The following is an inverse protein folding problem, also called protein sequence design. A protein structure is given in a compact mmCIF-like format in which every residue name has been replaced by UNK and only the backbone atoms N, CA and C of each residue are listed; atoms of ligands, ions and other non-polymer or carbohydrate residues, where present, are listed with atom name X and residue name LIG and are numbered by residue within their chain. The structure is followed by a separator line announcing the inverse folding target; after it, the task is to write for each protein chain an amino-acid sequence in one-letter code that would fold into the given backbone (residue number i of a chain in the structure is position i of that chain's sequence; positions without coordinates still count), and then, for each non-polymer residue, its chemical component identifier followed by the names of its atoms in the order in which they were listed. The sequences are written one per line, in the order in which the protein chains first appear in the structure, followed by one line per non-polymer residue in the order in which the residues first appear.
data_IF_953144959916
#
_entry.id   IF_953144959916
#
_cell.length_a   1.000
_cell.length_b   1.000
_cell.length_c   1.000
_cell.angle_alpha   90.00
_cell.angle_beta   90.00
_cell.angle_gamma   90.00
#
_symmetry.space_group_name_H-M   'P 1'
#
loop_
_entity.id
_entity.type
_entity.pdbx_description
1 polymer ?
#
# COMPACT_ATOMS: atom_id res chain seq x y z
N UNK A 1 -13.82 -5.64 -10.60
CA UNK A 1 -12.30 -6.41 -10.77
C UNK A 1 -12.27 -7.43 -9.79
N UNK A 2 -11.71 -8.44 -10.10
CA UNK A 2 -10.97 -9.38 -9.27
C UNK A 2 -9.52 -10.67 -9.84
N UNK A 3 -9.23 -10.94 -8.67
CA UNK A 3 -8.42 -11.72 -8.68
C UNK A 3 -7.82 -12.75 -10.00
N UNK A 4 -8.73 -13.59 -10.82
CA UNK A 4 -9.14 -13.92 -11.32
C UNK A 4 -8.57 -13.51 -12.78
N UNK A 5 -9.59 -12.30 -12.73
CA UNK A 5 -9.09 -11.83 -14.09
C UNK A 5 -7.76 -10.91 -14.26
N UNK A 6 -7.61 -9.70 -12.85
CA UNK A 6 -5.83 -9.70 -12.64
C UNK A 6 -4.49 -10.59 -13.38
N UNK A 7 -4.73 -11.72 -12.84
CA UNK A 7 -3.89 -12.78 -12.89
C UNK A 7 -3.50 -13.60 -14.66
N UNK A 8 -4.71 -13.31 -15.28
CA UNK A 8 -4.83 -13.77 -16.12
C UNK A 8 -4.22 -12.34 -17.13
N UNK A 9 -4.34 -11.04 -17.07
CA UNK A 9 -2.86 -10.47 -17.17
C UNK A 9 -1.90 -10.06 -17.24
N UNK A 10 -1.54 -11.06 -16.23
CA UNK A 10 -0.05 -10.99 -15.70
C UNK A 10 0.26 -10.15 -14.94
N UNK A 11 -0.65 -9.65 -14.18
CA UNK A 11 -0.50 -8.48 -13.57
C UNK A 11 -0.60 -9.16 -11.42
N UNK A 12 0.10 -8.62 -10.63
CA UNK A 12 -0.32 -9.15 -9.52
C UNK A 12 -1.78 -8.01 -8.86
N UNK A 13 -2.45 -8.91 -8.51
CA UNK A 13 -3.61 -8.22 -7.52
C UNK A 13 -3.38 -7.41 -6.16
N UNK A 14 -2.60 -7.90 -5.78
CA UNK A 14 -2.41 -7.22 -4.31
C UNK A 14 -1.84 -5.58 -5.08
N UNK A 15 -0.71 -5.66 -5.49
CA UNK A 15 -0.14 -4.50 -6.83
C UNK A 15 -1.15 -3.92 -7.29
N UNK A 16 -2.13 -4.12 -8.25
CA UNK A 16 -3.52 -3.12 -8.94
C UNK A 16 -4.09 -2.52 -7.58
N UNK A 17 -4.48 -3.59 -6.16
CA UNK A 17 -4.86 -2.54 -5.28
C UNK A 17 -4.39 -1.74 -4.63
N UNK A 18 -2.86 -1.90 -4.32
CA UNK A 18 -2.32 -1.20 -3.67
C UNK A 18 -1.63 0.38 -4.46
N UNK A 19 -1.91 0.04 -5.90
CA UNK A 19 -2.13 1.23 -7.00
C UNK A 19 -2.83 2.12 -7.05
N UNK A 20 -4.42 1.14 -6.90
CA UNK A 20 -5.65 1.84 -7.00
C UNK A 20 -6.05 2.91 -5.53
N UNK A 21 -5.26 2.25 -4.37
CA UNK A 21 -5.25 3.15 -3.13
C UNK A 21 -4.30 4.51 -3.05
N UNK A 22 -3.00 4.54 -4.19
CA UNK A 22 -2.51 5.70 -4.52
C UNK A 22 -3.23 6.48 -5.45
N UNK A 23 -3.78 5.67 -6.79
CA UNK A 23 -4.35 6.44 -7.47
C UNK A 23 -5.47 7.42 -7.10
N UNK A 24 -6.19 6.92 -5.85
CA UNK A 24 -7.41 7.56 -4.84
C UNK A 24 -7.42 8.73 -3.86
N UNK A 25 -5.90 8.56 -3.41
CA UNK A 25 -5.45 9.40 -2.63
C UNK A 25 -5.06 10.29 -3.58
N UNK A 26 -4.65 10.45 -4.81
CA UNK A 26 -3.82 11.25 -5.73
C UNK A 26 -4.90 12.24 -5.95
N UNK A 27 -6.35 11.43 -6.45
CA UNK A 27 -7.09 11.92 -7.63
C UNK A 27 -7.78 13.04 -5.77
N UNK A 28 -8.17 12.87 -4.62
CA UNK A 28 -8.79 13.49 -3.84
C UNK A 28 -7.78 14.94 -3.40
N UNK A 29 -6.59 14.55 -3.02
CA UNK A 29 -5.69 15.70 -2.23
C UNK A 29 -4.56 15.68 -2.88
N UNK A 30 -4.18 15.56 -4.46
CA UNK A 30 -3.26 15.88 -5.18
C UNK A 30 -1.68 15.85 -4.54
N UNK A 31 -1.02 14.85 -3.92
CA UNK A 31 -0.69 14.66 -2.81
C UNK A 31 -0.22 13.06 -3.13
N UNK A 32 1.43 12.40 -2.69
CA UNK A 32 1.95 10.94 -2.70
C UNK A 32 2.40 11.42 -0.94
N UNK A 33 2.20 10.19 -0.25
CA UNK A 33 2.33 10.16 1.18
C UNK A 33 2.47 8.87 1.36
N UNK A 34 3.42 8.72 2.66
CA UNK A 34 3.84 7.58 3.51
C UNK A 34 2.69 6.41 3.60
N UNK A 35 2.94 5.20 2.49
CA UNK A 35 2.22 4.41 3.05
C UNK A 35 2.56 2.82 3.14
N UNK A 36 1.87 2.46 4.45
CA UNK A 36 2.41 1.34 5.03
C UNK A 36 1.87 -0.02 4.68
N UNK A 37 2.03 -1.22 3.94
CA UNK A 37 1.41 -2.60 3.92
C UNK A 37 2.08 -3.34 4.41
N UNK A 38 1.39 -4.37 5.55
CA UNK A 38 1.69 -5.30 6.39
C UNK A 38 1.87 -6.41 5.55
N UNK A 39 3.57 -6.52 5.76
CA UNK A 39 4.07 -7.84 5.10
C UNK A 39 4.21 -8.99 6.18
N UNK A 40 3.34 -10.50 6.41
CA UNK A 40 3.87 -11.45 6.93
C UNK A 40 5.64 -11.99 6.93
N UNK A 41 6.17 -11.93 7.86
CA UNK A 41 7.25 -12.76 7.98
C UNK A 41 7.42 -14.10 8.34
N UNK A 42 6.72 -14.89 8.69
CA UNK A 42 6.24 -15.75 9.57
C UNK A 42 7.39 -17.21 8.90
N UNK A 43 7.76 -17.13 7.79
CA UNK A 43 8.67 -17.79 7.27
C UNK A 43 10.06 -17.85 8.40
N UNK A 44 10.00 -17.11 9.40
CA UNK A 44 11.14 -17.02 10.64
C UNK A 44 10.57 -17.35 11.69
N UNK A 45 11.44 -17.98 12.91
CA UNK A 45 10.68 -18.15 13.77
C UNK A 45 10.32 -16.49 14.52
N UNK A 46 9.52 -16.94 15.65
CA UNK A 46 8.70 -16.00 15.88
C UNK A 46 8.60 -14.31 15.11
N UNK A 47 8.45 -14.72 13.82
CA UNK A 47 7.81 -13.60 12.92
C UNK A 47 6.80 -13.62 12.64
N UNK A 48 7.27 -11.98 12.87
CA UNK A 48 5.52 -11.23 12.75
C UNK A 48 5.06 -10.50 11.62
N UNK A 49 5.56 -9.03 11.61
CA UNK A 49 5.74 -8.34 9.95
C UNK A 49 6.71 -7.49 9.74
N UNK A 50 6.70 -7.27 8.70
CA UNK A 50 7.41 -6.27 7.92
C UNK A 50 6.77 -5.26 6.85
N UNK A 51 7.27 -3.98 6.82
CA UNK A 51 6.23 -3.03 6.15
C UNK A 51 6.83 -3.06 4.59
N UNK A 52 5.77 -3.67 3.46
CA UNK A 52 5.96 -3.05 2.27
C UNK A 52 5.58 -1.56 1.96
N UNK A 53 6.27 -0.75 0.96
CA UNK A 53 6.30 0.86 0.99
C UNK A 53 5.71 1.18 -0.24
N UNK A 54 4.24 1.39 -0.13
CA UNK A 54 3.28 0.67 -1.89
C UNK A 54 3.95 2.06 -2.18
N UNK A 55 4.00 3.17 -1.63
CA UNK A 55 4.47 4.26 -2.14
C UNK A 55 6.12 4.16 -2.87
N UNK A 56 5.62 4.35 -4.29
CA UNK A 56 7.22 4.15 -5.35
C UNK A 56 6.90 4.81 -6.34
N UNK A 57 8.56 4.94 -6.77
CA UNK A 57 8.29 5.79 -7.76
C UNK A 57 7.76 5.25 -9.08
N UNK A 58 7.47 3.90 -9.20
CA UNK A 58 6.66 3.01 -10.12
C UNK A 58 5.17 3.29 -10.21
N UNK A 59 4.18 3.39 -8.67
CA UNK A 59 3.30 4.03 -8.50
C UNK A 59 3.10 5.65 -8.67
N UNK A 60 4.08 6.38 -8.33
CA UNK A 60 3.86 7.45 -8.52
C UNK A 60 4.03 7.76 -10.40
N UNK A 61 4.63 7.54 -11.04
CA UNK A 61 4.68 7.47 -12.62
C UNK A 61 3.33 6.75 -12.91
N UNK A 62 3.04 5.77 -12.57
CA UNK A 62 1.64 5.45 -13.34
C UNK A 62 0.30 6.39 -12.75
N UNK A 63 0.37 6.60 -11.56
CA UNK A 63 -0.67 7.26 -11.54
C UNK A 63 -0.80 9.17 -11.92
N UNK A 64 0.67 9.47 -11.76
CA UNK A 64 0.03 10.55 -13.44
C UNK A 64 0.30 10.42 -14.38
N UNK A 65 0.96 9.15 -14.90
CA UNK A 65 0.25 8.91 -15.97
C UNK A 65 -1.38 8.42 -16.56
N UNK A 66 -1.56 8.01 -15.39
CA UNK A 66 -3.23 7.99 -15.64
C UNK A 66 -4.14 9.34 -15.96
N UNK A 67 -3.91 10.30 -15.06
CA UNK A 67 -4.07 11.44 -14.82
C UNK A 67 -3.83 12.24 -16.02
N UNK A 68 -3.11 12.38 -16.60
CA UNK A 68 -2.81 12.38 -18.05
C UNK A 68 -2.78 12.07 -18.86
N UNK A 69 -4.38 10.91 -19.06
CA UNK A 69 -4.26 9.81 -19.99
C UNK A 69 -3.34 9.70 -21.06
N UNK A 70 -1.86 9.28 -20.80
CA UNK A 70 -1.07 8.70 -21.56
C UNK A 70 -1.47 7.24 -21.74
N UNK A 71 -0.72 7.00 -23.41
CA UNK A 71 -0.78 6.02 -23.65
C UNK A 71 -0.15 4.52 -23.16
N UNK A 72 0.87 5.03 -22.67
CA UNK A 72 2.00 3.61 -22.14
C UNK A 72 1.35 3.06 -20.76
N UNK A 73 0.49 3.61 -19.83
CA UNK A 73 -0.02 2.95 -18.73
C UNK A 73 -0.06 1.32 -18.40
N UNK A 74 -0.49 0.83 -19.58
CA UNK A 74 -0.14 -0.97 -19.39
C UNK A 74 0.93 -0.86 -19.50
N UNK A 75 1.80 -0.87 -19.52
CA UNK A 75 3.47 -1.30 -19.27
C UNK A 75 3.68 -0.54 -18.05
N UNK A 76 3.34 0.78 -17.32
CA UNK A 76 3.61 1.30 -15.99
C UNK A 76 2.92 -0.17 -15.01
N UNK A 77 1.83 -0.17 -15.30
CA UNK A 77 1.01 -1.27 -14.82
C UNK A 77 1.91 -2.67 -14.04
N UNK A 78 2.88 -3.24 -15.43
CA UNK A 78 3.56 -4.00 -15.36
C UNK A 78 4.86 -3.78 -15.01
N UNK A 79 5.32 -2.95 -14.60
CA UNK A 79 6.45 -2.16 -13.82
C UNK A 79 6.06 -1.77 -12.24
N UNK A 80 4.89 -1.66 -12.25
CA UNK A 80 4.29 -1.55 -10.77
C UNK A 80 4.36 -2.95 -10.33
N UNK A 81 3.80 -3.78 -10.84
CA UNK A 81 3.32 -5.27 -10.63
C UNK A 81 4.78 -6.03 -10.17
N UNK A 82 6.23 -5.49 -10.65
CA UNK A 82 7.26 -6.31 -10.14
C UNK A 82 7.77 -5.43 -9.14
N UNK A 83 7.62 -4.00 -9.39
CA UNK A 83 8.42 -3.54 -8.19
C UNK A 83 7.36 -4.04 -7.30
N UNK A 84 6.39 -3.95 -6.68
CA UNK A 84 5.74 -4.18 -6.02
C UNK A 84 5.73 -6.13 -5.01
N UNK A 85 5.95 -6.68 -6.44
CA UNK A 85 6.61 -8.41 -5.93
C UNK A 85 7.61 -8.52 -5.65
N UNK A 86 8.66 -7.56 -5.97
CA UNK A 86 10.14 -7.68 -5.44
C UNK A 86 10.02 -7.13 -4.00
N UNK A 87 9.13 -6.15 -3.48
CA UNK A 87 9.06 -5.47 -2.27
C UNK A 87 8.31 -6.31 -1.52
N UNK A 88 7.69 -6.98 -2.26
CA UNK A 88 6.99 -8.23 -0.90
C UNK A 88 7.68 -9.02 -0.76
N UNK A 89 9.00 -9.78 -1.59
CA UNK A 89 9.47 -10.82 -1.71
C UNK A 89 11.10 -10.50 -0.92
N UNK A 90 11.01 -9.01 -0.35
CA UNK A 90 12.13 -8.94 0.15
C UNK A 90 11.79 -8.58 1.65
N UNK A 91 10.74 -7.65 1.96
CA UNK A 91 9.91 -7.85 3.22
C UNK A 91 9.64 -9.34 4.17
N UNK A 92 8.94 -9.69 3.00
CA UNK A 92 8.48 -11.44 3.51
C UNK A 92 10.10 -12.40 4.07
N UNK A 93 10.97 -11.93 3.13
CA UNK A 93 12.05 -12.69 3.52
C UNK A 93 13.32 -11.82 4.34
N UNK A 94 12.77 -10.84 5.11
CA UNK A 94 13.76 -10.21 6.71
C UNK A 94 14.65 -9.25 5.34
N UNK A 95 14.53 -8.82 4.27
CA UNK A 95 15.57 -7.91 3.72
C UNK A 95 14.75 -6.51 3.61
N UNK A 96 13.70 -6.19 4.05
CA UNK A 96 13.11 -4.88 3.92
C UNK A 96 13.90 -4.03 5.44
N UNK A 97 13.61 -3.18 5.21
CA UNK A 97 14.64 -1.97 6.04
C UNK A 97 13.30 -1.42 7.40
N UNK A 98 12.45 -1.58 7.36
CA UNK A 98 11.88 -0.52 8.24
C UNK A 98 11.82 -1.45 9.52
N UNK A 99 11.70 -2.67 9.76
CA UNK A 99 12.01 -3.16 11.10
C UNK A 99 13.84 -2.93 11.46
N UNK A 100 14.44 -3.36 10.49
CA UNK A 100 15.92 -2.88 10.58
C UNK A 100 16.14 -1.99 11.08
N UNK A 101 15.52 -0.83 10.86
CA UNK A 101 15.54 0.64 11.56
C UNK A 101 15.11 0.94 12.94
N UNK A 102 13.64 0.17 12.95
CA UNK A 102 13.51 0.20 14.11
C UNK A 102 14.03 -0.55 15.13
N UNK A 103 14.77 -1.57 14.71
CA UNK A 103 15.92 -2.64 15.88
C UNK A 103 17.23 -1.87 16.10
N UNK A 104 17.40 -0.99 15.01
CA UNK A 104 18.81 -0.01 15.54
C UNK A 104 18.28 0.99 16.30
N UNK A 105 16.96 1.83 16.60
CA UNK A 105 16.71 2.93 17.31
C UNK A 105 17.04 2.29 18.43
N UNK A 106 15.80 1.37 18.61
CA UNK A 106 15.74 0.48 20.21
C UNK A 106 16.56 -0.23 21.07
N UNK A 107 17.67 -0.23 20.09
CA UNK A 107 19.00 -0.53 20.49
C UNK A 107 19.67 0.12 21.58
N UNK A 108 19.89 1.10 20.34
CA UNK A 108 20.81 2.51 20.90
C UNK A 108 20.13 3.00 22.42
N UNK A 109 18.87 3.66 22.29
CA UNK A 109 17.85 3.57 23.38
C UNK A 109 18.14 2.44 24.54
N UNK A 110 18.20 1.27 24.61
CA UNK A 110 18.32 0.18 25.65
C UNK A 110 19.69 0.41 25.87
N UNK A 111 20.49 0.56 25.43
CA UNK A 111 21.96 1.07 25.84
C UNK A 111 22.58 2.00 26.22
N UNK A 112 21.37 3.07 26.58
CA UNK A 112 21.65 3.89 26.44
C UNK A 112 22.82 5.40 26.21
N UNK A 113 22.73 4.62 24.84
CA UNK A 113 23.64 5.24 23.47
C UNK A 113 22.40 6.78 22.80
N UNK A 114 23.87 7.63 22.33
CA UNK A 114 23.61 8.91 21.60
C UNK A 114 22.56 8.19 20.18
N UNK A 115 21.32 8.30 20.11
CA UNK A 115 20.97 8.14 19.18
C UNK A 115 21.50 8.68 17.79
N UNK A 116 21.81 7.65 16.43
CA UNK A 116 21.91 8.43 15.50
C UNK A 116 21.24 9.75 14.61
N UNK A 117 21.50 10.71 14.58
CA UNK A 117 20.90 11.91 14.17
C UNK A 117 19.55 11.46 12.78
N UNK A 118 20.09 10.90 12.10
CA UNK A 118 18.72 10.18 11.69
C UNK A 118 17.64 9.70 12.09
N UNK A 119 17.45 9.61 13.53
CA UNK A 119 15.93 9.22 13.76
C UNK A 119 15.22 10.52 14.28
N UNK A 120 16.05 11.45 14.72
CA UNK A 120 15.30 12.83 15.02
C UNK A 120 14.83 13.26 14.05
N UNK A 121 15.55 13.26 12.10
CA UNK A 121 15.49 14.01 11.19
C UNK A 121 13.73 13.97 10.93
N UNK A 122 13.40 15.59 10.21
CA UNK A 122 12.39 15.71 9.95
C UNK A 122 11.77 14.25 8.57
N UNK A 123 12.75 13.84 8.06
CA UNK A 123 12.46 12.87 6.98
C UNK A 123 11.91 11.69 7.77
N UNK A 124 12.74 10.75 8.77
CA UNK A 124 12.58 10.22 9.71
C UNK A 124 11.27 10.28 10.00
N UNK A 125 10.87 10.87 10.76
CA UNK A 125 9.33 11.53 11.40
C UNK A 125 8.58 11.75 10.18
N UNK A 126 8.43 12.06 8.68
CA UNK A 126 7.89 12.02 7.90
C UNK A 126 7.28 10.91 7.26
N UNK A 127 8.61 10.03 7.25
CA UNK A 127 8.15 8.70 6.49
C UNK A 127 7.64 7.45 7.43
N UNK A 128 7.67 7.41 8.77
CA UNK A 128 6.91 6.57 9.63
C UNK A 128 5.26 7.83 10.00
N UNK A 129 5.11 8.26 9.39
CA UNK A 129 4.11 9.24 9.43
C UNK A 129 3.05 8.34 8.15
N UNK A 130 2.37 7.33 8.70
CA UNK A 130 1.84 6.53 7.35
C UNK A 130 0.14 7.02 7.45
N UNK A 131 0.27 7.81 6.50
CA UNK A 131 -1.24 8.51 5.96
C UNK A 131 -2.23 7.24 5.60
N UNK A 132 -1.36 6.61 4.85
CA UNK A 132 -2.61 4.93 4.40
C UNK A 132 -1.88 4.03 4.85
N UNK A 133 -2.42 3.43 5.63
CA UNK A 133 -1.97 1.96 6.80
C UNK A 133 -3.04 0.96 6.48
N UNK A 134 -2.52 0.32 5.05
CA UNK A 134 -3.10 -1.03 4.80
C UNK A 134 -2.92 -2.09 5.01
N UNK A 135 -3.45 -3.32 4.74
CA UNK A 135 -3.29 -4.66 4.90
C UNK A 135 -4.51 -5.39 4.60
N UNK A 136 -3.17 -6.58 3.42
CA UNK A 136 -4.14 -7.59 3.02
C UNK A 136 -4.61 -8.73 3.55
N UNK A 137 -6.17 -9.36 3.81
CA UNK A 137 -6.82 -10.67 3.92
C UNK A 137 -6.94 -11.39 3.52
N UNK A 138 -6.10 -12.18 2.72
CA UNK A 138 -6.56 -13.32 1.36
C UNK A 138 -6.97 -14.55 2.31
N UNK A 139 -8.34 -14.34 2.81
CA UNK A 139 -9.09 -15.65 3.13
C UNK A 139 -10.40 -15.76 2.11
N UNK A 140 -11.08 -16.93 2.09
CA UNK A 140 -11.88 -17.04 1.73
C UNK A 140 -13.59 -17.19 2.84
N UNK A 141 -12.76 -17.59 3.93
CA UNK A 141 -13.76 -17.60 5.27
C UNK A 141 -14.11 -16.54 5.97
N UNK A 142 -13.10 -15.13 5.76
CA UNK A 142 -13.68 -13.79 6.38
C UNK A 142 -13.93 -12.97 5.53
N UNK A 143 -14.95 -12.44 5.45
CA UNK A 143 -15.17 -11.22 4.48
C UNK A 143 -14.63 -9.69 4.14
N UNK A 144 -14.39 -9.75 5.69
CA UNK A 144 -13.48 -8.22 5.75
C UNK A 144 -13.03 -8.00 7.27
N UNK A 145 -11.51 -8.11 7.39
CA UNK A 145 -11.24 -7.17 8.47
C UNK A 145 -11.69 -5.70 8.37
N UNK A 146 -11.05 -5.21 9.74
CA UNK A 146 -11.05 -3.55 9.68
C UNK A 146 -10.26 -3.03 10.76
N UNK A 147 -9.41 -1.93 10.90
CA UNK A 147 -8.59 -1.20 11.92
C UNK A 147 -8.74 0.38 11.30
N UNK A 148 -8.66 0.89 12.37
CA UNK A 148 -8.64 2.45 12.79
C UNK A 148 -7.38 2.77 11.88
N UNK A 149 -7.20 4.37 11.75
CA UNK A 149 -5.70 5.06 11.28
C UNK A 149 -4.95 5.43 11.97
N UNK A 150 -3.95 4.81 11.92
CA UNK A 150 -2.26 5.03 13.06
C UNK A 150 -2.14 6.56 13.09
N UNK A 151 -2.62 7.44 12.54
CA UNK A 151 -2.13 8.78 12.72
C UNK A 151 -3.85 9.76 12.37
N UNK A 152 -3.54 10.85 13.15
CA UNK A 152 -5.03 11.33 12.98
C UNK A 152 -5.59 11.46 12.21
N UNK A 153 -4.75 11.76 10.50
CA UNK A 153 -5.30 12.71 9.50
C UNK A 153 -5.21 12.01 8.22
N UNK A 154 -4.93 10.13 9.00
CA UNK A 154 -5.15 9.17 8.15
C UNK A 154 -5.92 8.53 7.59
N UNK A 155 -5.52 7.05 6.68
CA UNK A 155 -6.57 6.35 6.63
C UNK A 155 -6.37 4.81 7.05
N UNK A 156 -7.03 3.82 7.45
CA UNK A 156 -6.95 2.31 7.87
C UNK A 156 -7.96 1.43 6.76
N UNK A 157 -7.17 0.80 5.82
CA UNK A 157 -7.70 0.33 4.75
C UNK A 157 -7.66 -0.85 4.84
N UNK A 158 -8.30 -2.18 5.21
CA UNK A 158 -8.14 -3.17 4.68
C UNK A 158 -8.71 -4.11 3.42
N UNK A 159 -8.25 -5.06 3.07
CA UNK A 159 -8.71 -5.22 1.52
C UNK A 159 -8.56 -6.80 1.40
N UNK A 160 -9.93 -6.95 0.99
CA UNK A 160 -9.81 -8.16 0.41
C UNK A 160 -9.61 -8.72 -1.08
N UNK A 161 -9.09 -9.82 -1.24
CA UNK A 161 -8.92 -10.05 -2.77
C UNK A 161 -9.27 -11.66 -3.20
N UNK A 162 -10.36 -11.78 -3.35
CA UNK A 162 -10.92 -13.50 -4.38
C UNK A 162 -11.19 -13.48 -5.18
N UNK A 163 -11.60 -14.80 -5.51
CA UNK A 163 -11.55 -15.52 -6.79
C UNK A 163 -12.04 -14.57 -8.07
N UNK A 164 -13.55 -14.14 -7.28
CA UNK A 164 -14.71 -13.43 -8.16
C UNK A 164 -15.10 -12.27 -7.84
N UNK A 165 -14.33 -11.67 -6.83
CA UNK A 165 -14.47 -10.40 -6.22
C UNK A 165 -13.18 -9.60 -5.50
N UNK A 166 -13.30 -7.76 -5.07
CA UNK A 166 -12.09 -7.67 -4.63
C UNK A 166 -13.17 -6.39 -4.15
N UNK A 167 -12.29 -6.32 -2.56
CA UNK A 167 -13.19 -5.19 -2.40
C UNK A 167 -12.33 -4.33 -0.72
N UNK A 168 -12.48 -3.63 -0.08
CA UNK A 168 -11.83 -2.61 0.59
C UNK A 168 -12.60 -1.72 1.98
N UNK A 169 -12.40 -2.15 3.64
CA UNK A 169 -12.94 -1.47 4.53
C UNK A 169 -12.09 -0.07 4.62
N UNK A 170 -12.70 0.83 4.78
CA UNK A 170 -11.88 2.13 4.56
C UNK A 170 -12.44 3.00 6.18
N UNK A 171 -11.36 3.28 7.07
CA UNK A 171 -11.77 4.06 7.63
C UNK A 171 -10.82 5.29 8.44
N UNK A 172 -11.30 6.37 8.80
CA UNK A 172 -10.56 7.76 9.15
C UNK A 172 -11.14 8.24 10.48
N UNK A 173 -10.50 8.58 11.09
CA UNK A 173 -10.85 10.12 12.00
C UNK A 173 -11.38 11.49 11.72
N UNK A 174 -11.49 11.44 10.34
CA UNK A 174 -11.92 12.52 9.63
C UNK A 174 -13.89 12.50 9.42
N UNK A 175 -14.13 12.98 8.83
CA UNK A 175 -15.76 13.23 8.50
C UNK A 175 -15.81 12.06 8.16
N UNK A 176 -17.40 11.26 7.89
CA UNK A 176 -18.25 10.46 7.16
C UNK A 176 -17.81 10.87 5.59
N UNK A 177 -17.71 12.19 5.02
CA UNK A 177 -18.14 12.76 3.72
C UNK A 177 -16.79 11.84 3.29
N UNK A 178 -15.00 12.45 4.15
CA UNK A 178 -14.34 12.41 3.18
C UNK A 178 -13.63 11.05 2.98
N UNK A 179 -14.78 9.71 4.11
CA UNK A 179 -14.82 8.30 4.01
C UNK A 179 -15.26 7.78 2.68
N UNK A 180 -16.62 8.77 2.62
CA UNK A 180 -17.73 8.20 1.72
C UNK A 180 -16.71 8.14 0.09
N UNK A 181 -16.38 9.11 0.12
CA UNK A 181 -15.44 10.32 -1.13
C UNK A 181 -14.33 8.91 -1.52
N UNK A 182 -13.68 8.74 -0.32
CA UNK A 182 -12.33 7.76 -0.33
C UNK A 182 -12.74 6.61 -1.28
N UNK A 183 -14.16 6.22 -0.44
CA UNK A 183 -14.59 4.58 -1.33
C UNK A 183 -15.07 4.87 -2.66
N UNK A 184 -16.08 5.79 -2.94
CA UNK A 184 -16.44 6.48 -4.34
C UNK A 184 -15.22 6.36 -5.25
N UNK A 185 -14.55 6.68 -5.06
CA UNK A 185 -13.16 6.93 -5.93
C UNK A 185 -11.85 6.01 -6.14
N UNK A 186 -11.80 5.02 -4.77
CA UNK A 186 -11.49 3.94 -5.10
C UNK A 186 -12.15 3.09 -6.08
N UNK A 187 -13.41 3.18 -5.92
CA UNK A 187 -13.97 2.10 -7.04
C UNK A 187 -14.38 2.70 -8.31
N UNK A 188 -13.77 3.78 -8.70
CA UNK A 188 -13.91 4.80 -9.56
C UNK A 188 -12.20 4.25 -10.31
N UNK A 189 -11.46 4.54 -9.47
CA UNK A 189 -9.60 4.47 -9.47
C UNK A 189 -9.26 2.10 -9.98
N UNK A 190 -10.02 1.60 -9.46
CA UNK A 190 -10.47 0.05 -10.09
C UNK A 190 -11.16 -0.02 -11.09
N UNK A 191 -11.87 0.99 -11.35
CA UNK A 191 -12.70 1.04 -12.57
C UNK A 191 -11.56 1.68 -13.77
N UNK A 192 -10.94 2.49 -13.52
CA UNK A 192 -10.06 3.16 -14.51
C UNK A 192 -8.82 1.79 -14.87
N UNK A 193 -8.44 1.66 -14.23
CA UNK A 193 -7.44 0.12 -14.12
C UNK A 193 -8.05 -1.33 -14.65
N UNK A 194 -9.08 -1.18 -14.70
CA UNK A 194 -9.92 -2.84 -15.37
C UNK A 194 -9.69 -1.91 -16.73
N UNK A 195 -10.52 -1.08 -17.07
CA UNK A 195 -10.59 -0.39 -18.47
C UNK A 195 -8.46 -0.74 -18.91
N UNK A 196 -8.05 -0.12 -18.47
CA UNK A 196 -6.70 -0.28 -19.08
C UNK A 196 -6.19 -1.30 -18.81
N UNK A 197 -6.48 -2.48 -18.55
CA UNK A 197 -5.75 -4.03 -18.58
C UNK A 197 -6.73 -4.62 -19.43
N UNK A 198 -7.92 -4.28 -19.72
CA UNK A 198 -8.83 -4.68 -20.80
C UNK A 198 -8.05 -4.30 -22.22
N UNK A 199 -7.60 -3.20 -22.79
CA UNK A 199 -7.46 -2.25 -23.88
C UNK A 199 -5.94 -3.26 -24.51
N UNK A 200 -4.94 -3.85 -23.19
CA UNK A 200 -4.22 -4.39 -23.61
C UNK A 200 -4.29 -5.71 -24.33
#
# INVERSE_FOLDING_TARGET
MNRKFIKQSKLSPDSIMQLAIQLTFYKLFKKFVPSYESCSTAAFLKGRTECVRSATSATTNAVLAIENNKSNIGELLKQCSAMHSQLVKEAATGQGFDRHLMGLRCTAERLGWLQPKLFSSAIYKYMNGFILSTSTLSTETIAFGGFGPVVPDGFGIAYNILSNKMGALISSYKDQHTVNAFADTLLESLDILKNVIVKQ
#
